data_IF_068633874437
#
_entry.id   IF_068633874437
#
_cell.length_a   1.000
_cell.length_b   1.000
_cell.length_c   1.000
_cell.angle_alpha   90.00
_cell.angle_beta   90.00
_cell.angle_gamma   90.00
#
_symmetry.space_group_name_H-M   'P 1'
#
loop_
_entity.id
_entity.type
_entity.pdbx_description
1 polymer ?
#
# COMPACT_ATOMS: atom_id res chain seq x y z
N UNK A 1 51.14 -30.51 -14.48
CA UNK A 1 50.84 -30.36 -13.06
C UNK A 1 51.81 -30.54 -12.73
N UNK A 2 52.12 -31.77 -12.82
CA UNK A 2 53.28 -32.26 -11.29
C UNK A 2 54.64 -31.91 -11.49
N UNK A 3 54.68 -30.95 -12.59
CA UNK A 3 56.37 -30.00 -12.88
C UNK A 3 55.84 -28.82 -12.30
N UNK A 4 54.96 -28.25 -11.92
CA UNK A 4 54.61 -27.23 -11.16
C UNK A 4 54.63 -27.08 -9.23
N UNK A 5 55.20 -28.56 -9.22
CA UNK A 5 55.06 -28.68 -7.66
C UNK A 5 56.32 -29.22 -7.40
N UNK A 6 57.60 -28.78 -8.40
CA UNK A 6 58.66 -28.83 -8.62
C UNK A 6 58.88 -28.73 -7.14
N UNK A 7 60.08 -28.85 -6.18
CA UNK A 7 60.92 -28.42 -4.67
C UNK A 7 62.08 -27.69 -5.33
N UNK A 8 62.55 -27.59 -6.78
CA UNK A 8 63.37 -26.89 -7.43
C UNK A 8 62.97 -25.83 -8.05
N UNK A 9 63.16 -24.46 -6.95
CA UNK A 9 62.15 -23.26 -8.14
C UNK A 9 62.72 -23.31 -9.40
N UNK A 10 63.35 -23.49 -9.85
CA UNK A 10 64.52 -23.05 -11.25
C UNK A 10 63.75 -24.37 -11.85
N UNK A 11 63.23 -25.55 -11.78
CA UNK A 11 62.42 -26.72 -12.73
C UNK A 11 60.63 -25.96 -12.58
N UNK A 12 60.54 -25.04 -11.99
CA UNK A 12 58.68 -24.81 -11.79
C UNK A 12 58.72 -24.43 -13.40
N UNK A 13 58.21 -24.04 -14.22
CA UNK A 13 57.63 -23.66 -15.27
C UNK A 13 57.12 -22.11 -15.27
N UNK A 14 57.55 -21.37 -15.96
CA UNK A 14 56.76 -19.57 -15.91
C UNK A 14 55.09 -19.91 -15.84
N UNK A 15 54.64 -18.92 -15.51
CA UNK A 15 53.25 -18.33 -15.66
C UNK A 15 52.66 -18.52 -17.21
N UNK A 16 53.73 -17.83 -18.18
CA UNK A 16 53.35 -18.11 -19.22
C UNK A 16 53.28 -19.14 -19.98
N UNK A 17 54.71 -19.86 -19.70
CA UNK A 17 54.61 -21.19 -20.20
C UNK A 17 53.67 -22.04 -19.85
N UNK A 18 53.02 -22.03 -18.37
CA UNK A 18 51.62 -22.68 -18.23
C UNK A 18 50.59 -22.40 -18.74
N UNK A 19 50.28 -21.00 -19.23
CA UNK A 19 49.43 -20.47 -20.02
C UNK A 19 49.20 -20.94 -21.08
N UNK A 20 50.15 -21.37 -21.86
CA UNK A 20 50.45 -21.51 -23.51
C UNK A 20 49.71 -23.01 -23.72
N UNK A 21 50.83 -23.84 -22.11
CA UNK A 21 50.48 -25.29 -22.75
C UNK A 21 49.13 -25.25 -22.38
N UNK A 22 48.18 -24.97 -21.19
CA UNK A 22 46.89 -24.54 -21.30
C UNK A 22 46.05 -24.09 -21.77
N UNK A 23 46.09 -23.23 -23.17
CA UNK A 23 45.97 -22.52 -24.12
C UNK A 23 45.98 -23.95 -25.14
N UNK A 24 47.09 -24.75 -25.65
CA UNK A 24 47.05 -25.65 -26.19
C UNK A 24 45.87 -26.68 -25.99
N UNK A 25 45.92 -26.90 -24.79
CA UNK A 25 45.05 -28.06 -24.21
C UNK A 25 43.46 -27.99 -24.67
N UNK A 26 43.19 -26.54 -24.31
CA UNK A 26 41.64 -25.95 -24.56
C UNK A 26 41.43 -24.96 -25.91
N UNK A 27 42.11 -25.52 -26.82
CA UNK A 27 42.29 -25.58 -28.37
C UNK A 27 40.44 -25.13 -28.71
N UNK A 28 40.36 -23.96 -28.59
CA UNK A 28 38.69 -23.11 -29.25
C UNK A 28 37.76 -23.85 -27.90
N UNK A 29 37.80 -24.45 -27.12
CA UNK A 29 37.04 -24.82 -25.90
C UNK A 29 36.71 -23.51 -24.84
N UNK A 30 37.38 -22.42 -24.55
CA UNK A 30 37.11 -21.20 -23.51
C UNK A 30 35.66 -20.55 -23.56
N UNK A 31 35.21 -20.87 -24.91
CA UNK A 31 33.67 -19.79 -24.47
C UNK A 31 32.54 -20.45 -24.78
N UNK A 32 32.86 -22.06 -24.19
CA UNK A 32 31.54 -22.76 -24.06
C UNK A 32 31.06 -22.89 -22.29
N UNK A 33 31.49 -22.79 -21.87
CA UNK A 33 31.15 -22.56 -19.86
C UNK A 33 31.12 -21.82 -19.53
N UNK A 34 32.10 -20.51 -19.78
CA UNK A 34 31.77 -19.40 -19.14
C UNK A 34 30.27 -18.39 -20.10
N UNK A 35 30.22 -18.63 -21.26
CA UNK A 35 29.33 -18.35 -22.23
C UNK A 35 27.83 -19.60 -21.23
N UNK A 36 27.77 -20.23 -21.27
CA UNK A 36 26.51 -21.06 -20.67
C UNK A 36 26.60 -20.05 -19.09
N UNK A 37 27.53 -20.13 -18.50
CA UNK A 37 27.34 -19.80 -17.23
C UNK A 37 26.61 -18.01 -17.42
N UNK A 38 27.08 -17.28 -17.89
CA UNK A 38 27.16 -15.76 -18.51
C UNK A 38 25.48 -15.92 -18.53
N UNK A 39 24.83 -16.47 -19.73
CA UNK A 39 23.19 -16.87 -20.23
C UNK A 39 22.39 -17.47 -19.08
N UNK A 40 22.99 -18.50 -18.40
CA UNK A 40 22.24 -18.82 -16.84
C UNK A 40 22.08 -17.96 -16.12
N UNK A 41 23.03 -17.06 -16.02
CA UNK A 41 23.36 -15.76 -15.10
C UNK A 41 22.23 -14.59 -15.35
N UNK A 42 21.93 -14.43 -16.71
CA UNK A 42 21.50 -13.46 -17.15
C UNK A 42 19.84 -14.25 -17.46
N UNK A 43 19.38 -15.33 -17.71
CA UNK A 43 18.29 -15.91 -17.70
C UNK A 43 17.33 -16.09 -16.16
N UNK A 44 18.49 -16.24 -15.28
CA UNK A 44 18.13 -15.86 -13.82
C UNK A 44 17.79 -14.23 -13.50
N UNK A 45 18.21 -13.59 -13.72
CA UNK A 45 18.45 -12.04 -13.99
C UNK A 45 16.89 -11.42 -14.64
N UNK A 46 16.60 -11.70 -15.41
CA UNK A 46 15.73 -11.51 -16.43
C UNK A 46 14.11 -12.37 -15.82
N UNK A 47 14.33 -13.60 -14.96
CA UNK A 47 13.30 -14.26 -14.62
C UNK A 47 12.85 -13.49 -13.43
N UNK A 48 14.09 -12.83 -12.67
CA UNK A 48 13.82 -11.89 -11.33
C UNK A 48 13.14 -11.26 -11.69
N UNK A 49 13.49 -10.27 -12.47
CA UNK A 49 12.95 -9.05 -13.05
C UNK A 49 11.50 -9.10 -13.19
N UNK A 50 11.52 -10.24 -13.48
CA UNK A 50 9.89 -10.77 -14.23
C UNK A 50 8.66 -10.52 -12.95
N UNK A 51 9.60 -11.38 -12.04
CA UNK A 51 8.99 -11.67 -10.99
C UNK A 51 8.30 -10.78 -9.93
N UNK A 52 9.87 -9.74 -9.40
CA UNK A 52 9.84 -8.43 -9.32
C UNK A 52 8.48 -8.02 -9.57
N UNK A 53 8.47 -7.58 -10.67
CA UNK A 53 7.41 -6.92 -11.25
C UNK A 53 5.92 -7.34 -11.04
N UNK A 54 6.08 -8.74 -11.38
CA UNK A 54 4.49 -9.03 -11.23
C UNK A 54 4.48 -9.21 -9.43
N UNK A 55 5.36 -9.27 -8.64
CA UNK A 55 4.99 -9.35 -6.94
C UNK A 55 4.67 -7.57 -6.63
N UNK A 56 5.34 -6.29 -7.55
CA UNK A 56 5.11 -4.77 -7.23
C UNK A 56 3.97 -4.65 -8.05
N UNK A 57 3.39 -4.92 -8.71
CA UNK A 57 2.26 -4.82 -9.50
C UNK A 57 1.39 -5.59 -8.67
N UNK A 58 1.08 -6.19 -7.89
CA UNK A 58 0.36 -7.09 -6.96
C UNK A 58 0.17 -6.00 -5.53
N UNK A 59 1.36 -6.03 -4.89
CA UNK A 59 1.51 -5.01 -3.77
C UNK A 59 1.00 -3.89 -4.51
N UNK A 60 0.76 -2.61 -5.47
CA UNK A 60 0.31 -1.62 -5.75
C UNK A 60 -0.91 -1.54 -5.55
N UNK A 61 -1.90 -2.31 -6.53
CA UNK A 61 -2.98 -2.99 -6.15
C UNK A 61 -3.62 -3.21 -4.92
N UNK A 62 -3.00 -3.93 -4.15
CA UNK A 62 -3.35 -3.95 -3.14
C UNK A 62 -3.09 -2.89 -1.73
N UNK A 63 -2.57 -2.14 -2.19
CA UNK A 63 -1.97 -0.80 -1.71
C UNK A 63 -3.15 0.14 -2.04
N UNK A 64 -3.31 -0.07 -3.46
CA UNK A 64 -4.45 1.18 -3.48
C UNK A 64 -5.37 1.36 -3.35
N UNK A 65 -6.31 -0.24 -2.98
CA UNK A 65 -7.35 -0.72 -2.21
C UNK A 65 -7.63 -0.73 -1.01
N UNK A 66 -6.66 -0.75 0.04
CA UNK A 66 -6.63 -0.40 1.42
C UNK A 66 -6.29 1.04 1.66
N UNK A 67 -5.64 1.91 0.85
CA UNK A 67 -5.73 3.56 0.73
C UNK A 67 -7.26 3.67 0.55
N UNK A 68 -7.97 2.87 -0.88
CA UNK A 68 -9.53 3.75 -1.03
C UNK A 68 -9.98 3.39 0.44
N UNK A 69 -10.14 2.31 0.84
CA UNK A 69 -10.81 1.99 2.03
C UNK A 69 -10.29 2.95 3.22
N UNK A 70 -9.24 3.09 3.46
CA UNK A 70 -8.73 3.93 4.80
C UNK A 70 -9.47 5.68 4.12
N UNK A 71 -9.67 5.64 3.19
CA UNK A 71 -10.30 6.77 3.19
C UNK A 71 -11.89 7.38 3.18
N UNK A 72 -12.48 6.14 2.91
CA UNK A 72 -13.71 5.69 3.02
C UNK A 72 -14.25 5.36 4.48
N UNK A 73 -13.28 5.03 5.28
CA UNK A 73 -13.68 4.80 6.63
C UNK A 73 -13.42 5.91 7.59
N UNK A 74 -12.51 6.40 7.18
CA UNK A 74 -11.64 7.75 7.92
C UNK A 74 -11.20 9.01 7.60
N UNK A 75 -11.48 10.19 7.99
CA UNK A 75 -10.98 11.31 7.60
C UNK A 75 -9.85 11.57 7.22
N UNK A 76 -9.78 12.29 5.58
CA UNK A 76 -7.97 11.96 5.20
C UNK A 76 -6.93 12.42 5.72
N UNK A 77 -7.16 13.48 6.92
CA UNK A 77 -6.28 13.74 7.56
C UNK A 77 -5.97 12.78 8.65
N UNK A 78 -6.81 11.79 9.29
CA UNK A 78 -6.52 11.03 10.30
C UNK A 78 -5.98 9.64 9.31
N UNK A 79 -6.46 9.65 8.03
CA UNK A 79 -5.87 8.64 7.48
C UNK A 79 -4.19 8.69 7.18
N UNK A 80 -4.05 9.56 6.67
CA UNK A 80 -2.58 10.46 6.35
C UNK A 80 -1.98 9.93 7.57
N UNK A 81 -2.23 10.71 8.70
CA UNK A 81 -1.51 10.30 10.25
C UNK A 81 -0.88 9.16 10.70
N UNK A 82 -2.13 8.02 10.10
CA UNK A 82 -2.07 6.28 10.42
C UNK A 82 -0.96 5.88 9.41
N UNK A 83 -1.00 6.44 8.21
CA UNK A 83 -0.28 6.20 7.02
C UNK A 83 1.26 6.39 7.06
N UNK A 84 1.33 6.94 7.94
CA UNK A 84 3.22 7.95 8.31
C UNK A 84 3.25 7.35 9.73
N UNK A 85 2.21 6.46 10.59
CA UNK A 85 2.59 5.51 11.72
C UNK A 85 2.62 6.87 13.07
N UNK A 86 1.79 7.93 13.24
CA UNK A 86 1.92 9.17 13.81
C UNK A 86 0.44 9.05 14.78
N UNK A 87 1.01 8.93 16.18
CA UNK A 87 -0.05 9.29 16.94
C UNK A 87 -1.10 10.63 16.87
N UNK A 88 -2.53 9.58 16.44
CA UNK A 88 -3.73 10.74 16.39
C UNK A 88 -3.85 11.84 17.66
N UNK A 89 -3.74 12.50 17.39
CA UNK A 89 -3.81 13.79 19.02
C UNK A 89 -5.68 13.52 18.66
N UNK A 90 -6.27 13.58 19.84
CA UNK A 90 -7.23 14.04 20.21
C UNK A 90 -7.55 15.51 19.64
N UNK A 91 -8.70 15.92 18.55
CA UNK A 91 -8.56 16.84 18.24
C UNK A 91 -10.19 17.76 19.15
N UNK A 92 -9.84 18.89 19.51
CA UNK A 92 -10.36 19.91 20.60
C UNK A 92 -11.53 20.94 19.77
N UNK A 93 -12.36 20.72 19.81
CA UNK A 93 -13.14 21.69 19.06
C UNK A 93 -14.15 23.17 19.84
N UNK A 94 -13.57 24.12 19.36
CA UNK A 94 -14.96 25.37 20.43
C UNK A 94 -16.29 25.30 20.08
N UNK A 95 -16.37 25.01 19.05
CA UNK A 95 -17.52 25.37 18.11
C UNK A 95 -18.24 24.05 17.40
N UNK A 96 -18.84 23.26 18.07
CA UNK A 96 -19.38 22.05 16.99
C UNK A 96 -21.15 21.90 16.72
N UNK A 97 -21.69 21.84 15.68
CA UNK A 97 -22.86 20.90 15.25
C UNK A 97 -23.27 19.80 15.50
N UNK A 98 -23.64 19.46 15.82
CA UNK A 98 -24.05 18.03 15.71
C UNK A 98 -25.47 17.89 14.78
N UNK A 99 -25.69 17.09 14.00
CA UNK A 99 -26.85 16.45 13.66
C UNK A 99 -27.34 15.21 14.10
N UNK A 100 -28.69 15.20 14.53
CA UNK A 100 -28.79 13.74 14.94
C UNK A 100 -30.17 13.98 13.78
N UNK A 101 -29.89 13.03 13.01
CA UNK A 101 -31.59 12.24 12.17
C UNK A 101 -31.91 10.81 12.37
N UNK A 102 -33.58 10.84 12.92
CA UNK A 102 -33.71 9.39 13.23
C UNK A 102 -34.95 8.92 12.22
N UNK A 103 -35.32 7.64 11.65
CA UNK A 103 -35.96 7.11 10.66
C UNK A 103 -37.11 7.27 11.55
N UNK A 104 -37.99 8.10 11.58
CA UNK A 104 -39.99 8.10 12.12
C UNK A 104 -40.05 6.68 11.58
N UNK A 105 -40.50 5.34 12.59
CA UNK A 105 -41.47 4.49 11.90
C UNK A 105 -40.36 3.24 11.78
N UNK A 106 -39.17 3.48 11.56
CA UNK A 106 -37.72 2.50 11.29
C UNK A 106 -38.70 0.89 11.63
N UNK A 107 -39.17 0.97 13.34
CA UNK A 107 -39.87 -0.22 13.98
C UNK A 107 -40.69 -0.54 12.94
N UNK A 108 -41.69 -0.33 12.76
CA UNK A 108 -42.77 -0.91 12.15
C UNK A 108 -42.89 -1.35 10.58
N UNK A 109 -41.49 -0.17 9.72
CA UNK A 109 -41.24 -0.40 8.54
C UNK A 109 -40.36 -1.88 8.59
N UNK A 110 -39.52 -1.99 9.42
CA UNK A 110 -38.29 -3.41 9.79
C UNK A 110 -39.52 -4.44 10.06
N UNK A 111 -40.76 -3.99 10.82
CA UNK A 111 -41.38 -5.52 11.52
C UNK A 111 -42.49 -6.09 9.67
N UNK A 112 -42.62 -4.99 9.16
CA UNK A 112 -43.69 -5.42 7.79
C UNK A 112 -42.75 -5.99 6.46
N UNK A 113 -41.63 -5.39 6.64
CA UNK A 113 -40.46 -5.34 6.06
C UNK A 113 -40.03 -6.83 5.63
N UNK A 114 -39.37 -7.31 4.64
CA UNK A 114 -38.50 -8.18 4.68
C UNK A 114 -37.27 -7.81 4.81
N UNK A 115 -35.94 -8.57 5.57
CA UNK A 115 -34.49 -8.23 5.93
C UNK A 115 -33.61 -7.43 4.84
N UNK A 116 -33.92 -8.03 3.85
CA UNK A 116 -33.18 -7.42 2.60
C UNK A 116 -33.77 -6.36 1.98
N UNK A 117 -35.08 -5.96 1.71
CA UNK A 117 -35.89 -4.42 1.67
C UNK A 117 -35.09 -3.51 2.78
N UNK A 118 -35.14 -4.19 3.57
CA UNK A 118 -34.92 -2.88 4.73
C UNK A 118 -33.12 -2.01 4.55
N UNK A 119 -32.71 -3.11 4.29
CA UNK A 119 -31.18 -2.98 4.15
C UNK A 119 -30.63 -2.10 2.57
N UNK A 120 -31.70 -2.35 1.52
CA UNK A 120 -31.57 -1.61 0.53
C UNK A 120 -32.10 -0.34 0.62
N UNK A 121 -33.19 -0.22 1.39
CA UNK A 121 -33.67 1.17 1.70
C UNK A 121 -32.71 1.83 2.77
N UNK A 122 -32.17 1.42 3.35
CA UNK A 122 -30.93 2.08 4.63
C UNK A 122 -29.85 2.07 3.59
N UNK A 123 -29.40 1.22 2.89
CA UNK A 123 -28.12 1.70 1.88
C UNK A 123 -28.28 2.81 1.02
N UNK A 124 -29.54 2.97 0.55
CA UNK A 124 -30.15 4.08 -0.37
C UNK A 124 -30.36 5.14 0.27
N UNK A 125 -31.04 5.56 1.13
CA UNK A 125 -30.86 6.89 2.32
C UNK A 125 -29.40 7.29 2.61
N UNK A 126 -28.70 6.36 3.37
CA UNK A 126 -26.80 6.45 3.40
C UNK A 126 -25.98 6.82 2.27
N UNK A 127 -26.40 6.37 1.49
CA UNK A 127 -25.82 6.53 -0.13
C UNK A 127 -26.18 8.18 -0.35
N UNK A 128 -27.66 8.20 0.11
CA UNK A 128 -27.71 9.96 -0.19
C UNK A 128 -26.95 10.97 0.97
N UNK A 129 -27.28 10.43 1.84
CA UNK A 129 -26.47 11.12 2.63
C UNK A 129 -25.18 11.51 2.63
N UNK A 130 -24.43 10.38 2.25
CA UNK A 130 -23.00 10.60 1.98
C UNK A 130 -22.57 11.46 1.12
N UNK A 131 -23.75 11.31 -0.01
CA UNK A 131 -23.82 12.34 -1.17
C UNK A 131 -23.44 13.84 -0.81
N UNK A 132 -24.28 14.26 0.18
CA UNK A 132 -24.87 15.45 0.73
C UNK A 132 -23.64 15.76 1.80
N UNK A 133 -23.31 14.94 2.81
CA UNK A 133 -22.12 15.42 3.08
C UNK A 133 -21.06 15.35 2.42
N UNK A 134 -20.55 14.74 1.21
CA UNK A 134 -19.54 14.61 0.48
C UNK A 134 -19.25 16.30 0.11
N UNK A 135 -20.68 16.85 -0.35
CA UNK A 135 -20.76 18.13 -0.57
C UNK A 135 -20.42 19.38 0.06
N UNK A 136 -20.24 18.76 1.54
CA UNK A 136 -20.44 20.05 2.97
C UNK A 136 -19.10 19.37 3.76
N UNK A 137 -18.31 20.13 4.39
CA UNK A 137 -17.46 19.91 5.20
C UNK A 137 -17.49 19.31 6.53
N UNK A 138 -18.59 18.21 6.08
CA UNK A 138 -19.09 17.88 7.51
C UNK A 138 -18.63 16.03 7.52
N UNK A 139 -18.43 15.55 9.00
CA UNK A 139 -17.45 14.44 9.47
C UNK A 139 -18.62 13.36 10.08
N UNK A 140 -18.91 12.54 9.55
CA UNK A 140 -19.65 11.08 9.63
C UNK A 140 -19.15 10.57 11.00
N UNK A 141 -19.73 10.83 12.28
CA UNK A 141 -19.36 10.35 13.38
C UNK A 141 -20.04 8.90 13.81
N UNK A 142 -19.02 7.65 13.86
CA UNK A 142 -19.82 6.37 13.91
C UNK A 142 -19.60 6.13 15.37
N UNK A 143 -21.19 5.92 16.38
CA UNK A 143 -20.58 5.81 17.43
C UNK A 143 -20.31 3.85 17.99
N UNK A 144 -19.63 3.91 18.73
CA UNK A 144 -18.82 2.85 18.78
C UNK A 144 -20.16 1.65 19.72
N UNK A 145 -21.39 2.26 20.11
CA UNK A 145 -22.14 1.50 20.56
C UNK A 145 -23.89 1.40 19.21
N UNK A 146 -24.11 0.36 19.06
CA UNK A 146 -24.84 0.20 17.94
C UNK A 146 -26.20 0.35 17.89
N UNK A 147 -26.88 1.61 17.85
CA UNK A 147 -28.14 1.89 17.54
C UNK A 147 -27.96 2.84 16.57
N UNK A 148 -28.23 2.41 15.54
CA UNK A 148 -28.99 3.04 13.69
C UNK A 148 -29.52 4.95 13.69
N UNK A 149 -28.08 5.67 14.05
CA UNK A 149 -27.99 6.46 14.21
C UNK A 149 -26.71 7.23 13.84
N UNK A 150 -27.18 8.16 12.19
CA UNK A 150 -26.14 9.06 12.35
C UNK A 150 -25.88 10.35 12.61
N UNK A 151 -24.72 10.44 13.47
CA UNK A 151 -24.36 11.63 13.52
C UNK A 151 -23.42 12.59 12.74
N UNK A 152 -23.47 13.69 12.35
CA UNK A 152 -22.34 14.84 11.02
C UNK A 152 -22.28 15.44 12.15
N UNK A 153 -20.78 16.33 11.84
CA UNK A 153 -20.34 17.07 12.72
C UNK A 153 -19.89 17.97 11.89
N UNK A 154 -20.53 19.17 11.51
CA UNK A 154 -19.84 20.28 11.10
C UNK A 154 -18.79 21.15 11.73
N UNK A 155 -18.08 21.40 10.92
CA UNK A 155 -17.04 21.93 11.17
C UNK A 155 -17.03 23.66 10.74
N UNK A 156 -17.27 24.47 11.59
CA UNK A 156 -17.48 26.25 10.83
C UNK A 156 -16.49 26.62 10.46
N UNK A 157 -15.14 26.55 9.68
CA UNK A 157 -13.95 27.26 8.92
C UNK A 157 -14.44 28.28 7.77
N UNK A 158 -15.59 29.17 8.44
CA UNK A 158 -15.52 30.21 7.24
C UNK A 158 -15.49 31.50 8.01
N UNK A 159 -13.84 31.80 7.68
CA UNK A 159 -14.02 33.26 8.15
C UNK A 159 -12.96 34.22 8.82
N UNK A 160 -11.87 34.52 8.46
CA UNK A 160 -10.94 35.72 9.18
C UNK A 160 -11.52 36.56 9.66
N UNK A 161 -11.54 36.96 10.59
CA UNK A 161 -11.55 38.86 10.86
C UNK A 161 -10.65 38.88 12.10
N UNK A 162 -9.65 39.45 12.04
CA UNK A 162 -8.71 40.64 13.15
C UNK A 162 -8.76 40.71 13.89
N UNK A 163 -7.35 40.40 14.69
CA UNK A 163 -7.13 40.92 16.51
C UNK A 163 -7.63 42.17 16.56
N UNK A 164 -8.37 42.59 17.56
CA UNK A 164 -8.44 43.89 18.45
C UNK A 164 -8.30 43.54 19.99
N UNK A 165 -6.97 43.84 20.37
CA UNK A 165 -6.87 44.05 22.18
C UNK A 165 -7.49 46.00 21.86
N UNK A 166 -6.56 46.22 22.78
CA UNK A 166 -6.68 45.92 24.36
C UNK A 166 -8.06 45.94 25.42
#
# INVERSE_FOLDING_TARGET
MKQCWSEQPERRPTIDQIFDQFKSINKGRKTNIIDSMLRMLEQYSSNLEDLIRERTEELEIEKQKTDKLLTQMLPPSVAEALKMGTPVEPEYFEEVTLYFSDIVGFTTISAMSEPIEVVDLLNDLYTLFDAIIGAHDVYKVAPAVGRGRLRALGSHSRGMRSPRGP
#
